data_IF_298893015532
#
_entry.id   IF_298893015532
#
_cell.length_a   1.000
_cell.length_b   1.000
_cell.length_c   1.000
_cell.angle_alpha   90.00
_cell.angle_beta   90.00
_cell.angle_gamma   90.00
#
_symmetry.space_group_name_H-M   'P 1'
#
loop_
_entity.id
_entity.type
_entity.pdbx_description
1 polymer ?
#
# COMPACT_ATOMS: atom_id res chain seq x y z
N UNK A 1 44.99 -2.02 -31.71
CA UNK A 1 45.80 -3.10 -30.60
C UNK A 1 44.79 -3.49 -29.90
N UNK A 2 44.22 -5.34 -30.29
CA UNK A 2 43.61 -5.88 -29.31
C UNK A 2 44.01 -6.03 -28.30
N UNK A 3 43.39 -5.17 -26.65
CA UNK A 3 43.98 -5.67 -25.33
C UNK A 3 42.78 -7.05 -25.04
N UNK A 4 43.72 -8.07 -25.06
CA UNK A 4 42.82 -9.62 -24.39
C UNK A 4 42.97 -9.42 -22.88
N UNK A 5 41.76 -9.42 -22.40
CA UNK A 5 41.39 -9.05 -20.96
C UNK A 5 41.27 -11.20 -20.46
N UNK A 6 42.24 -11.08 -19.71
CA UNK A 6 42.28 -12.45 -18.60
C UNK A 6 41.47 -13.10 -17.75
N UNK A 7 40.41 -12.87 -17.51
CA UNK A 7 39.87 -13.88 -16.39
C UNK A 7 40.56 -14.42 -16.01
N UNK A 8 41.68 -14.41 -14.43
CA UNK A 8 42.16 -15.38 -13.76
C UNK A 8 40.54 -15.57 -12.59
N UNK A 9 40.19 -17.04 -12.67
CA UNK A 9 39.59 -17.43 -12.09
C UNK A 9 40.38 -18.66 -11.17
N UNK A 10 41.15 -18.16 -9.71
CA UNK A 10 42.13 -19.00 -8.66
C UNK A 10 40.79 -19.57 -7.85
N UNK A 11 40.87 -20.98 -8.28
CA UNK A 11 39.94 -21.75 -7.47
C UNK A 11 41.66 -21.83 -6.16
N UNK A 12 41.00 -21.89 -4.86
CA UNK A 12 41.17 -21.93 -3.58
C UNK A 12 40.94 -23.48 -3.20
N UNK A 13 41.80 -24.52 -3.55
CA UNK A 13 41.40 -25.70 -2.55
C UNK A 13 42.03 -25.27 -1.40
N UNK A 14 41.36 -26.00 -0.59
CA UNK A 14 41.28 -26.02 1.07
C UNK A 14 41.88 -27.57 1.32
N UNK A 15 43.28 -26.99 2.22
CA UNK A 15 43.93 -28.46 2.74
C UNK A 15 43.59 -28.01 4.31
N UNK A 16 42.95 -29.17 4.78
CA UNK A 16 42.76 -29.29 5.98
C UNK A 16 43.95 -29.54 7.25
N UNK A 17 44.39 -28.43 7.72
CA UNK A 17 45.37 -28.57 8.45
C UNK A 17 44.80 -27.62 10.17
N UNK A 18 44.41 -28.31 11.16
CA UNK A 18 43.77 -27.81 12.83
C UNK A 18 45.16 -26.95 13.07
N UNK A 19 44.59 -25.39 13.20
CA UNK A 19 45.22 -24.80 14.35
C UNK A 19 44.64 -23.60 14.22
N UNK A 20 43.95 -23.06 15.66
CA UNK A 20 43.33 -21.77 15.70
C UNK A 20 43.84 -20.71 15.17
N UNK A 21 43.38 -20.05 14.31
CA UNK A 21 43.95 -18.82 13.99
C UNK A 21 42.49 -18.56 12.79
N UNK A 22 41.41 -17.74 13.38
CA UNK A 22 40.25 -17.55 12.65
C UNK A 22 40.63 -16.55 11.36
N UNK A 23 40.71 -16.89 10.23
CA UNK A 23 41.23 -16.05 8.87
C UNK A 23 40.48 -14.76 9.21
N UNK A 24 41.10 -13.74 9.34
CA UNK A 24 40.29 -12.39 9.18
C UNK A 24 40.11 -12.28 7.69
N UNK A 25 38.86 -12.56 7.68
CA UNK A 25 38.27 -12.14 6.03
C UNK A 25 38.53 -10.69 5.55
N UNK A 26 39.06 -10.41 4.56
CA UNK A 26 39.75 -10.09 3.82
C UNK A 26 38.27 -9.56 3.20
N UNK A 27 37.62 -8.48 3.43
CA UNK A 27 36.98 -7.70 2.79
C UNK A 27 37.38 -7.12 1.31
N UNK A 28 36.86 -8.13 0.19
CA UNK A 28 37.31 -7.34 -1.01
C UNK A 28 36.06 -6.52 -0.97
N UNK A 29 36.53 -5.55 -1.56
CA UNK A 29 36.03 -4.03 -1.86
C UNK A 29 35.75 -4.22 -3.12
N UNK A 30 34.71 -4.79 -3.72
CA UNK A 30 34.60 -4.69 -5.36
C UNK A 30 33.87 -3.40 -5.83
N UNK A 31 35.35 -2.60 -6.41
CA UNK A 31 34.21 -1.36 -7.29
C UNK A 31 33.54 -1.78 -8.55
N UNK A 32 32.41 -2.17 -8.85
CA UNK A 32 31.65 -2.20 -9.89
C UNK A 32 31.81 -1.28 -11.09
N UNK A 33 32.97 -2.16 -11.99
CA UNK A 33 33.16 -1.30 -13.65
C UNK A 33 31.96 -0.82 -14.00
N UNK A 34 30.50 -1.20 -14.01
CA UNK A 34 29.26 -0.51 -14.38
C UNK A 34 28.15 0.19 -13.24
N UNK A 35 28.17 1.64 -13.41
CA UNK A 35 27.39 2.56 -12.30
C UNK A 35 25.93 2.06 -12.05
N UNK A 36 25.51 1.01 -13.25
CA UNK A 36 24.24 0.31 -13.13
C UNK A 36 24.20 -0.69 -12.35
N UNK A 37 25.43 -1.61 -12.65
CA UNK A 37 25.46 -2.80 -11.32
C UNK A 37 25.53 -2.37 -10.24
N UNK A 38 26.49 -1.15 -9.95
CA UNK A 38 26.59 -0.82 -8.73
C UNK A 38 25.41 -0.27 -7.53
N UNK A 39 24.77 0.29 -8.48
CA UNK A 39 23.18 0.94 -8.00
C UNK A 39 22.28 -0.31 -7.47
N UNK A 40 22.55 -1.41 -8.27
CA UNK A 40 21.53 -2.91 -8.14
C UNK A 40 22.57 -3.29 -7.09
N UNK A 41 23.57 -3.45 -6.38
CA UNK A 41 23.99 -4.00 -5.11
C UNK A 41 23.73 -2.94 -4.29
N UNK A 42 23.87 -1.98 -4.34
CA UNK A 42 23.61 -0.52 -2.86
C UNK A 42 21.91 -1.18 -2.73
N UNK A 43 20.42 -1.34 -3.76
CA UNK A 43 19.59 -1.80 -3.54
C UNK A 43 19.15 -3.12 -2.93
N UNK A 44 20.54 -4.00 -3.28
CA UNK A 44 20.74 -5.08 -2.83
C UNK A 44 20.91 -5.14 -0.76
N UNK A 45 21.75 -4.09 -0.76
CA UNK A 45 22.55 -4.06 0.14
C UNK A 45 21.85 -3.33 0.99
N UNK A 46 20.65 -2.17 1.04
CA UNK A 46 19.72 -1.51 1.64
C UNK A 46 18.42 -2.57 1.42
N UNK A 47 17.98 -3.61 1.14
CA UNK A 47 16.86 -4.77 1.21
C UNK A 47 17.66 -5.34 2.65
N UNK A 48 19.00 -5.90 1.91
CA UNK A 48 19.51 -6.67 3.36
C UNK A 48 19.23 -5.82 5.09
N UNK A 49 19.48 -4.94 4.65
CA UNK A 49 19.48 -3.66 6.24
C UNK A 49 18.55 -3.71 6.52
N UNK A 50 17.07 -3.27 5.67
CA UNK A 50 16.01 -3.33 6.32
C UNK A 50 15.14 -4.37 6.38
N UNK A 51 15.70 -5.72 5.53
CA UNK A 51 15.24 -7.21 6.12
C UNK A 51 15.65 -7.68 7.37
N UNK A 52 16.85 -7.16 7.84
CA UNK A 52 17.82 -7.41 9.54
C UNK A 52 16.82 -6.61 10.28
N UNK A 53 16.07 -5.57 9.74
CA UNK A 53 14.76 -4.85 11.16
C UNK A 53 13.73 -4.86 11.28
N UNK A 54 12.88 -5.82 10.16
CA UNK A 54 12.10 -6.85 10.32
C UNK A 54 12.15 -8.05 10.60
N UNK A 55 13.23 -8.73 10.08
CA UNK A 55 13.98 -10.07 10.87
C UNK A 55 13.59 -9.86 12.71
N UNK A 56 14.51 -8.86 13.30
CA UNK A 56 14.31 -8.57 14.71
C UNK A 56 12.64 -8.57 15.34
N UNK A 57 12.04 -8.01 14.53
CA UNK A 57 11.00 -7.28 14.87
C UNK A 57 10.19 -9.23 14.88
N UNK A 58 10.39 -9.78 14.06
CA UNK A 58 10.18 -10.84 13.68
C UNK A 58 9.97 -12.26 15.09
N UNK A 59 11.48 -11.52 15.84
CA UNK A 59 12.21 -12.69 16.39
C UNK A 59 10.69 -13.00 17.45
N UNK A 60 10.99 -14.15 17.62
CA UNK A 60 9.70 -15.16 18.61
C UNK A 60 8.21 -15.31 18.60
N UNK A 61 7.92 -15.05 17.25
CA UNK A 61 6.85 -14.44 16.79
C UNK A 61 6.31 -16.02 16.23
N UNK A 62 5.11 -16.45 16.09
CA UNK A 62 4.27 -17.56 15.66
C UNK A 62 4.76 -17.62 14.23
N UNK A 63 5.07 -18.78 13.94
CA UNK A 63 5.54 -19.16 12.26
C UNK A 63 4.74 -18.19 11.14
N UNK A 64 3.26 -18.32 11.53
CA UNK A 64 1.88 -17.80 10.45
C UNK A 64 2.97 -16.20 10.36
N UNK A 65 3.42 -15.39 11.41
CA UNK A 65 3.56 -14.42 11.43
C UNK A 65 4.52 -13.47 10.61
N UNK A 66 5.87 -14.84 10.84
CA UNK A 66 7.05 -14.95 10.24
C UNK A 66 7.37 -14.78 9.18
N UNK A 67 6.16 -16.17 8.56
CA UNK A 67 5.88 -15.64 6.87
C UNK A 67 5.22 -14.72 6.35
N UNK A 68 4.07 -13.81 7.41
CA UNK A 68 3.91 -12.71 6.49
C UNK A 68 5.15 -11.36 6.71
N UNK A 69 5.81 -11.49 7.48
CA UNK A 69 7.14 -10.50 7.62
C UNK A 69 7.59 -10.71 5.85
N UNK A 70 8.09 -12.29 5.86
CA UNK A 70 8.90 -12.01 4.71
C UNK A 70 7.76 -11.78 3.44
N UNK A 71 6.88 -12.08 3.46
CA UNK A 71 5.49 -11.89 2.30
C UNK A 71 5.73 -10.16 2.83
N UNK A 72 5.60 -8.94 3.28
CA UNK A 72 5.88 -8.25 3.44
C UNK A 72 6.75 -7.46 2.43
N UNK A 73 8.19 -7.40 3.03
CA UNK A 73 9.58 -7.87 2.62
C UNK A 73 9.45 -7.86 1.16
N UNK A 74 8.72 -9.11 0.37
CA UNK A 74 9.01 -9.60 -1.02
C UNK A 74 7.95 -8.53 -1.76
N UNK A 75 6.97 -8.37 -1.27
CA UNK A 75 6.15 -7.23 -1.82
C UNK A 75 6.59 -5.84 -1.83
N UNK A 76 7.02 -5.30 -0.89
CA UNK A 76 7.11 -3.70 -0.84
C UNK A 76 8.97 -3.80 -1.85
N UNK A 77 9.76 -4.93 -2.04
CA UNK A 77 10.32 -4.99 -3.18
C UNK A 77 10.51 -4.95 -4.65
N UNK A 78 9.09 -5.92 -4.63
CA UNK A 78 8.79 -5.99 -6.12
C UNK A 78 7.88 -4.58 -6.47
N UNK A 79 7.39 -4.12 -5.61
CA UNK A 79 6.68 -2.83 -5.51
C UNK A 79 7.25 -1.62 -6.31
N UNK A 80 8.78 -1.82 -5.54
CA UNK A 80 9.83 -0.25 -5.24
C UNK A 80 10.22 -0.64 -6.83
N UNK A 81 10.82 -2.00 -7.42
CA UNK A 81 11.11 -2.51 -8.50
C UNK A 81 10.53 -2.30 -9.70
N UNK A 82 9.28 -2.54 -9.58
CA UNK A 82 8.51 -2.35 -10.88
C UNK A 82 7.62 -0.96 -11.03
N UNK A 83 7.27 -0.62 -9.95
CA UNK A 83 6.97 1.42 -10.20
C UNK A 83 7.84 2.59 -10.36
N UNK A 84 9.20 1.89 -10.23
CA UNK A 84 10.47 3.14 -10.25
C UNK A 84 11.54 2.81 -11.62
N UNK A 85 11.63 1.12 -10.82
CA UNK A 85 12.97 0.70 -12.07
C UNK A 85 12.78 0.43 -13.87
N UNK A 86 11.27 -0.23 -13.57
CA UNK A 86 10.41 -0.94 -14.89
C UNK A 86 9.72 -0.16 -15.45
N UNK A 87 9.12 1.03 -14.56
CA UNK A 87 7.84 1.94 -15.17
C UNK A 87 7.99 2.73 -14.71
N UNK A 88 8.96 3.09 -14.19
CA UNK A 88 9.43 4.78 -13.38
C UNK A 88 9.70 5.94 -14.70
N UNK A 89 9.27 5.60 -15.78
CA UNK A 89 9.91 6.78 -16.83
C UNK A 89 8.43 7.52 -16.97
N UNK A 90 9.08 8.88 -16.43
CA UNK A 90 7.48 9.72 -17.03
C UNK A 90 7.64 9.97 -18.15
N UNK A 91 8.52 10.19 -19.04
CA UNK A 91 8.68 9.97 -20.40
C UNK A 91 8.01 9.16 -21.17
N UNK A 92 7.87 7.72 -20.59
CA UNK A 92 7.11 6.60 -21.18
C UNK A 92 6.62 5.64 -20.43
N UNK A 93 5.19 6.85 -19.71
CA UNK A 93 4.63 6.30 -18.76
C UNK A 93 4.00 4.68 -18.69
N UNK A 94 3.94 3.75 -18.16
CA UNK A 94 3.40 2.94 -17.79
C UNK A 94 2.60 2.76 -16.72
N UNK A 95 1.09 1.56 -16.78
CA UNK A 95 0.16 1.19 -15.73
C UNK A 95 0.76 0.25 -15.23
N UNK A 96 0.95 0.41 -13.84
CA UNK A 96 1.01 -0.57 -12.95
C UNK A 96 0.05 -0.63 -11.48
N UNK A 97 -0.49 -2.61 -11.82
CA UNK A 97 -1.05 -2.17 -10.41
C UNK A 97 -0.65 -2.84 -9.32
N UNK A 98 -1.08 -1.38 -8.70
CA UNK A 98 0.15 -1.17 -7.01
C UNK A 98 -0.10 -2.55 -6.24
N UNK A 99 -1.54 -3.05 -5.72
CA UNK A 99 -1.81 -3.87 -5.00
C UNK A 99 -2.78 -4.83 -5.76
N UNK A 100 -2.67 -6.00 -5.45
CA UNK A 100 -3.05 -7.49 -5.96
C UNK A 100 -3.99 -8.04 -4.90
N UNK A 101 -4.55 -8.96 -5.33
CA UNK A 101 -4.25 -10.17 -4.47
C UNK A 101 -3.29 -10.69 -3.58
N UNK A 102 -2.41 -10.99 -4.09
CA UNK A 102 -1.12 -11.66 -3.74
C UNK A 102 -0.28 -10.64 -3.49
N UNK A 103 -0.07 -9.38 -4.22
CA UNK A 103 1.15 -8.48 -3.87
C UNK A 103 0.04 -7.54 -2.86
N UNK A 104 0.34 -7.46 -1.31
CA UNK A 104 -0.20 -6.78 -0.75
C UNK A 104 0.45 -5.50 -0.14
N UNK A 105 0.05 -4.17 0.16
CA UNK A 105 0.88 -3.48 0.45
C UNK A 105 0.50 -2.12 1.13
N UNK A 106 0.36 -1.70 2.61
CA UNK A 106 0.07 0.01 2.53
C UNK A 106 -1.50 -0.14 2.76
N UNK A 107 -1.85 -1.28 3.71
CA UNK A 107 -3.46 -1.18 4.11
C UNK A 107 -4.05 -0.83 2.74
N UNK A 108 -4.06 -2.16 1.82
CA UNK A 108 -5.07 -2.67 1.10
C UNK A 108 -6.13 -2.97 1.64
N UNK A 109 -7.29 -2.69 0.64
CA UNK A 109 -8.60 -3.42 0.58
C UNK A 109 -9.24 -4.25 -0.17
N UNK A 110 -9.74 -5.19 -0.09
CA UNK A 110 -10.52 -6.43 -0.85
C UNK A 110 -11.13 -5.69 -1.79
N UNK A 111 -11.99 -5.07 -2.10
CA UNK A 111 -13.05 -4.60 -2.47
C UNK A 111 -12.25 -3.43 -3.66
N UNK A 112 -11.04 -3.02 -3.87
CA UNK A 112 -10.07 -1.93 -4.41
C UNK A 112 -9.52 -2.32 -5.24
N UNK A 113 -9.83 -1.87 -6.73
CA UNK A 113 -7.84 -2.25 -7.24
C UNK A 113 -7.33 -0.33 -7.31
N UNK A 114 -6.26 -0.59 -7.72
CA UNK A 114 -5.64 0.17 -7.34
C UNK A 114 -4.31 0.27 -8.88
N UNK A 115 -4.41 1.73 -9.14
CA UNK A 115 -3.36 1.59 -10.90
C UNK A 115 -2.99 2.72 -10.23
N UNK A 116 -1.35 2.59 -10.71
CA UNK A 116 -0.41 4.10 -10.82
C UNK A 116 0.09 4.10 -12.18
N UNK A 117 0.43 4.91 -12.35
CA UNK A 117 1.71 5.33 -13.48
C UNK A 117 2.65 6.81 -12.64
N UNK A 118 4.13 6.22 -13.27
CA UNK A 118 4.43 7.99 -13.02
C UNK A 118 3.71 9.27 -14.15
N UNK A 119 4.49 10.32 -13.39
CA UNK A 119 3.81 11.45 -14.21
C UNK A 119 4.91 12.55 -13.97
N UNK A 120 5.36 13.56 -14.91
CA UNK A 120 5.81 15.42 -14.09
C UNK A 120 5.32 16.36 -14.93
N UNK A 121 5.16 17.18 -14.91
CA UNK A 121 4.74 18.31 -14.85
C UNK A 121 4.71 18.69 -15.94
N UNK A 122 5.82 19.25 -16.54
CA UNK A 122 7.10 19.14 -17.57
C UNK A 122 5.96 18.35 -19.46
N UNK A 123 5.44 17.42 -18.62
CA UNK A 123 4.45 16.64 -19.60
C UNK A 123 3.55 16.49 -20.16
N UNK A 124 2.29 16.17 -21.08
CA UNK A 124 1.22 16.19 -21.23
C UNK A 124 0.94 14.29 -21.14
N UNK A 125 -0.20 14.59 -20.52
CA UNK A 125 -0.24 12.39 -20.55
C UNK A 125 -1.68 12.95 -21.00
N UNK A 126 -2.46 11.96 -21.47
CA UNK A 126 -3.97 11.32 -21.75
C UNK A 126 -3.71 9.77 -21.00
N UNK A 127 -4.75 9.92 -19.83
CA UNK A 127 -5.12 8.96 -19.46
C UNK A 127 -6.70 8.41 -20.21
N UNK A 128 -6.80 7.24 -20.79
CA UNK A 128 -8.27 6.94 -21.50
C UNK A 128 -8.51 5.55 -21.35
N UNK A 129 -9.92 5.18 -21.63
CA UNK A 129 -10.35 3.91 -21.38
C UNK A 129 -12.14 3.82 -21.57
N UNK A 130 -12.34 2.71 -20.72
CA UNK A 130 -13.85 2.23 -20.55
C UNK A 130 -13.98 1.98 -19.29
N UNK A 131 -15.04 3.24 -18.59
CA UNK A 131 -15.60 2.72 -17.66
C UNK A 131 -15.60 1.46 -17.39
N UNK A 132 -15.52 0.64 -15.89
CA UNK A 132 -16.48 -0.77 -16.00
C UNK A 132 -17.26 -0.16 -14.81
N UNK A 133 -17.70 -1.41 -13.59
CA UNK A 133 -18.67 -1.50 -12.89
C UNK A 133 -18.36 -0.88 -11.12
N UNK A 134 -17.26 0.08 -11.26
CA UNK A 134 -16.72 0.74 -10.23
C UNK A 134 -17.98 1.63 -9.50
N UNK A 135 -18.17 1.62 -8.13
CA UNK A 135 -18.93 2.58 -7.84
C UNK A 135 -18.29 3.68 -7.35
N UNK A 136 -16.85 3.77 -7.29
CA UNK A 136 -16.19 5.14 -7.29
C UNK A 136 -15.11 4.55 -8.07
N UNK A 137 -14.73 5.96 -8.66
CA UNK A 137 -13.44 5.85 -9.84
C UNK A 137 -12.79 7.25 -9.24
N UNK A 138 -11.55 7.15 -8.82
CA UNK A 138 -10.87 8.32 -8.78
C UNK A 138 -9.46 8.38 -8.72
N UNK A 139 -9.14 9.29 -9.71
CA UNK A 139 -7.44 10.04 -9.91
C UNK A 139 -7.03 11.14 -8.78
N UNK A 140 -6.20 10.49 -8.37
CA UNK A 140 -5.12 11.41 -7.54
C UNK A 140 -3.76 11.79 -7.89
N UNK A 141 -3.29 12.42 -7.44
CA UNK A 141 -1.79 12.87 -8.12
C UNK A 141 -1.49 13.36 -6.94
N UNK A 142 -0.01 12.72 -6.71
CA UNK A 142 0.74 12.90 -5.81
C UNK A 142 1.79 13.69 -5.97
N UNK A 143 2.41 14.80 -5.12
CA UNK A 143 4.00 15.00 -4.66
C UNK A 143 4.17 14.74 -3.20
N UNK A 144 5.88 15.12 -3.34
CA UNK A 144 6.66 15.22 -2.46
C UNK A 144 6.45 16.61 -1.27
N UNK A 145 5.73 16.62 -0.12
CA UNK A 145 6.02 17.56 0.66
C UNK A 145 6.45 17.46 2.03
N UNK A 146 6.99 17.89 2.58
CA UNK A 146 7.59 17.96 3.89
C UNK A 146 7.84 16.22 4.13
N UNK A 147 8.62 15.62 3.18
CA UNK A 147 9.08 14.18 3.13
C UNK A 147 7.55 13.09 3.09
N UNK A 148 6.75 13.63 2.86
CA UNK A 148 5.04 12.62 2.42
C UNK A 148 4.44 12.60 1.25
N UNK A 149 4.11 11.47 0.85
CA UNK A 149 3.18 11.82 -0.54
C UNK A 149 1.66 12.20 -0.31
N UNK A 150 1.84 13.37 -0.43
CA UNK A 150 0.96 14.46 -0.50
C UNK A 150 -0.27 14.31 -1.68
N UNK A 151 -1.40 14.29 -1.63
CA UNK A 151 -2.17 14.74 -2.53
C UNK A 151 -2.18 15.76 -3.03
N UNK A 152 -2.04 16.20 -4.28
CA UNK A 152 -1.66 17.21 -4.50
C UNK A 152 -3.17 17.95 -5.69
N UNK A 153 -3.71 16.86 -6.47
CA UNK A 153 -4.76 17.07 -7.04
C UNK A 153 -5.61 15.77 -6.98
N UNK A 154 -7.05 15.86 -6.89
CA UNK A 154 -8.19 14.66 -7.12
C UNK A 154 -9.12 15.05 -7.89
N UNK A 155 -9.39 13.93 -8.59
CA UNK A 155 -10.49 14.16 -9.71
C UNK A 155 -11.25 12.50 -9.54
N UNK A 156 -12.42 12.66 -9.05
CA UNK A 156 -13.70 11.36 -8.98
C UNK A 156 -14.07 11.55 -10.12
N UNK A 157 -15.37 10.11 -9.85
CA UNK A 157 -16.14 9.61 -10.56
C UNK A 157 -17.23 11.04 -11.07
N UNK A 158 -17.59 11.72 -9.89
CA UNK A 158 -18.77 12.01 -10.10
C UNK A 158 -18.23 13.98 -10.77
N UNK A 159 -17.23 13.91 -11.51
CA UNK A 159 -16.42 14.91 -11.85
C UNK A 159 -16.10 14.80 -13.28
N UNK A 160 -16.44 13.48 -13.48
CA UNK A 160 -15.87 12.85 -14.77
C UNK A 160 -16.77 12.78 -15.75
N UNK A 161 -16.71 13.31 -16.92
CA UNK A 161 -17.08 13.37 -18.15
C UNK A 161 -17.24 12.33 -19.03
N UNK A 162 -18.06 11.95 -19.36
CA UNK A 162 -17.75 10.49 -20.24
C UNK A 162 -18.22 10.81 -21.80
N UNK A 163 -18.29 9.95 -22.66
CA UNK A 163 -18.71 9.93 -23.87
C UNK A 163 -19.75 8.98 -24.34
N UNK A 164 -20.53 9.39 -25.24
CA UNK A 164 -21.86 7.88 -25.04
C UNK A 164 -21.42 6.75 -25.35
N UNK A 165 -20.29 6.36 -25.85
CA UNK A 165 -20.26 4.71 -25.67
C UNK A 165 -19.12 4.49 -24.49
N UNK A 166 -19.40 5.74 -23.47
CA UNK A 166 -19.03 4.77 -21.90
C UNK A 166 -17.25 4.89 -22.11
N UNK A 167 -16.89 5.29 -22.56
CA UNK A 167 -15.06 5.72 -22.67
C UNK A 167 -15.00 7.11 -22.24
N UNK A 168 -14.12 7.40 -21.70
CA UNK A 168 -13.66 8.31 -21.20
C UNK A 168 -11.77 8.93 -21.64
N UNK A 169 -11.85 10.28 -21.47
CA UNK A 169 -10.13 11.05 -21.49
C UNK A 169 -10.01 11.96 -20.49
N UNK A 170 -8.85 11.52 -19.60
CA UNK A 170 -8.96 12.75 -18.63
C UNK A 170 -7.30 13.34 -19.15
N UNK A 171 -6.69 14.21 -19.24
CA UNK A 171 -5.75 15.28 -19.54
C UNK A 171 -5.31 14.99 -17.91
N UNK A 172 -3.91 15.40 -18.57
CA UNK A 172 -3.10 15.16 -17.03
C UNK A 172 -1.70 16.43 -17.30
N UNK A 173 -1.85 17.51 -16.98
CA UNK A 173 -0.60 18.32 -17.20
C UNK A 173 -0.43 19.46 -16.26
N UNK A 174 0.62 20.41 -16.71
CA UNK A 174 0.58 22.01 -16.19
C UNK A 174 -0.63 22.94 -16.67
N UNK A 175 -0.59 22.57 -17.62
CA UNK A 175 -1.83 23.61 -18.51
C UNK A 175 -2.96 22.96 -18.69
N UNK A 176 -4.28 23.00 -18.69
CA UNK A 176 -5.34 22.33 -19.40
C UNK A 176 -5.13 22.64 -20.61
N UNK A 177 -5.30 21.74 -21.71
CA UNK A 177 -5.50 21.65 -23.47
C UNK A 177 -6.80 22.26 -23.75
N UNK A 178 -6.84 23.16 -24.80
CA UNK A 178 -8.11 23.64 -25.11
C UNK A 178 -9.05 22.77 -25.12
N UNK A 179 -9.55 21.36 -25.80
CA UNK A 179 -10.27 21.00 -25.79
C UNK A 179 -10.72 19.32 -24.71
N UNK A 180 -9.83 19.70 -23.71
CA UNK A 180 -10.34 18.53 -22.67
C UNK A 180 -11.61 18.94 -21.97
N UNK A 181 -12.19 18.07 -22.48
CA UNK A 181 -13.74 17.65 -21.54
C UNK A 181 -13.06 17.45 -19.66
N UNK A 182 -12.52 16.47 -19.47
CA UNK A 182 -11.71 16.19 -18.39
C UNK A 182 -10.07 16.71 -17.65
N UNK A 183 -9.80 16.85 -16.75
CA UNK A 183 -8.13 17.38 -16.75
C UNK A 183 -7.76 17.49 -15.61
N UNK A 184 -6.31 17.24 -15.27
CA UNK A 184 -5.81 17.50 -13.64
C UNK A 184 -4.91 18.11 -13.68
N UNK A 185 -4.56 19.26 -12.87
CA UNK A 185 -3.30 19.93 -12.89
C UNK A 185 -2.26 19.19 -12.30
N UNK A 186 -1.41 19.25 -13.21
CA UNK A 186 -0.04 18.63 -12.15
C UNK A 186 1.04 19.85 -11.78
N UNK A 187 1.56 19.72 -11.07
CA UNK A 187 2.47 20.92 -10.56
C UNK A 187 3.57 20.39 -10.04
N UNK A 188 4.72 21.36 -9.92
CA UNK A 188 6.45 21.03 -9.78
C UNK A 188 6.69 20.03 -9.00
N UNK A 189 7.30 19.14 -8.69
CA UNK A 189 6.87 18.10 -7.81
C UNK A 189 6.09 17.05 -7.73
N UNK A 190 4.80 16.61 -8.26
CA UNK A 190 4.03 15.96 -8.98
C UNK A 190 4.75 14.74 -9.18
N UNK A 191 4.89 13.32 -9.11
CA UNK A 191 5.58 12.46 -9.31
C UNK A 191 5.07 11.00 -9.95
N UNK A 192 3.44 10.73 -9.35
CA UNK A 192 2.68 9.82 -9.96
C UNK A 192 1.07 10.21 -9.47
N UNK A 193 0.45 9.54 -10.40
CA UNK A 193 -1.35 9.65 -10.10
C UNK A 193 -0.90 7.66 -9.62
N UNK A 194 -2.68 8.04 -8.53
CA UNK A 194 -3.11 6.98 -8.38
C UNK A 194 -4.68 6.24 -8.94
N UNK A 195 -5.08 5.41 -9.73
CA UNK A 195 -6.26 5.52 -9.73
C UNK A 195 -7.51 4.86 -8.61
N UNK A 196 -7.90 4.81 -8.59
CA UNK A 196 -8.81 4.03 -7.05
C UNK A 196 -10.36 3.60 -7.65
N UNK A 197 -10.38 2.17 -8.04
CA UNK A 197 -12.14 1.48 -8.16
C UNK A 197 -12.04 1.16 -7.02
N UNK A 198 -13.29 1.26 -6.49
CA UNK A 198 -14.64 0.57 -5.45
C UNK A 198 -15.32 -0.09 -5.99
N UNK A 199 -15.28 -1.35 -5.88
CA UNK A 199 -16.86 -2.52 -5.87
C UNK A 199 -17.70 -2.32 -4.47
N UNK A 200 -18.51 -3.07 -5.29
CA UNK A 200 -19.69 -3.42 -3.78
C UNK A 200 -19.96 -5.49 -3.66
N UNK A 201 -19.28 -5.65 -4.87
CA UNK A 201 -19.60 -7.13 -4.91
C UNK A 201 -18.27 -7.65 -5.56
N UNK A 202 -17.47 -8.35 -4.52
CA UNK A 202 -15.77 -8.81 -5.43
C UNK A 202 -16.16 -9.92 -6.66
N UNK A 203 -16.77 -10.78 -6.58
CA UNK A 203 -16.83 -11.68 -7.54
C UNK A 203 -17.73 -11.40 -9.33
N UNK A 204 -17.92 -10.17 -9.00
CA UNK A 204 -18.18 -9.44 -9.89
C UNK A 204 -18.15 -8.08 -10.25
N UNK A 205 -16.61 -8.07 -9.91
CA UNK A 205 -15.56 -6.83 -10.81
C UNK A 205 -15.28 -7.08 -12.22
N UNK A 206 -15.72 -5.89 -12.48
CA UNK A 206 -15.42 -5.40 -14.01
C UNK A 206 -14.50 -4.04 -13.77
N UNK A 207 -13.40 -3.99 -13.89
CA UNK A 207 -12.65 -2.69 -14.09
C UNK A 207 -12.50 -2.62 -15.24
N UNK A 208 -12.21 -1.00 -14.68
CA UNK A 208 -11.92 -0.29 -15.85
C UNK A 208 -10.62 -0.49 -16.68
N UNK A 209 -10.86 -0.75 -18.32
CA UNK A 209 -10.03 -0.96 -19.14
C UNK A 209 -9.05 0.32 -19.40
N UNK A 210 -8.18 0.77 -19.03
CA UNK A 210 -7.22 1.76 -19.12
C UNK A 210 -5.99 1.43 -19.95
N UNK A 211 -5.37 2.99 -20.54
CA UNK A 211 -4.51 3.28 -20.92
C UNK A 211 -3.73 4.78 -20.28
N UNK A 212 -2.39 5.09 -20.31
CA UNK A 212 -1.65 6.39 -20.08
C UNK A 212 -1.04 6.24 -22.18
N UNK A 213 -0.75 7.51 -22.24
CA UNK A 213 -0.02 7.85 -23.35
C UNK A 213 0.49 9.46 -23.13
N UNK A 214 2.11 9.15 -23.01
CA UNK A 214 2.28 10.93 -23.32
C UNK A 214 1.44 11.43 -24.63
N UNK A 215 1.34 12.44 -24.76
CA UNK A 215 0.67 13.58 -26.13
C UNK A 215 1.01 14.70 -26.18
N UNK A 216 2.18 15.00 -25.75
CA UNK A 216 3.12 16.32 -26.03
C UNK A 216 3.91 15.98 -27.03
N UNK A 217 4.70 17.21 -28.14
CA UNK A 217 5.33 16.85 -29.01
C UNK A 217 7.16 17.55 -28.00
N UNK A 218 7.32 17.41 -27.17
CA UNK A 218 7.91 17.86 -26.76
C UNK A 218 9.41 16.65 -26.69
N UNK A 219 10.89 17.33 -26.85
CA UNK A 219 12.04 16.47 -26.80
C UNK A 219 12.34 15.65 -25.31
N UNK A 220 11.51 16.46 -24.50
CA UNK A 220 12.37 16.06 -23.15
C UNK A 220 12.45 15.43 -23.01
N UNK A 221 14.29 14.89 -22.62
CA UNK A 221 14.08 13.72 -22.32
C UNK A 221 13.70 12.94 -21.05
N UNK A 222 13.32 11.74 -20.38
CA UNK A 222 12.86 10.46 -19.65
C UNK A 222 13.62 10.62 -18.58
N UNK A 223 13.64 10.12 -17.50
CA UNK A 223 14.33 9.97 -16.02
C UNK A 223 15.17 8.82 -16.22
N UNK A 224 16.74 9.39 -16.70
CA UNK A 224 17.54 8.07 -16.55
C UNK A 224 17.57 7.21 -16.09
N UNK A 225 17.63 5.96 -16.18
CA UNK A 225 17.86 4.00 -15.95
C UNK A 225 18.08 4.45 -14.05
N UNK A 226 19.31 5.23 -14.12
CA UNK A 226 20.26 5.13 -12.98
C UNK A 226 19.52 6.05 -11.92
N UNK A 227 19.18 7.15 -12.07
CA UNK A 227 18.03 7.77 -11.55
C UNK A 227 16.55 6.75 -10.76
N UNK A 228 16.21 6.25 -12.20
CA UNK A 228 15.13 5.40 -11.44
C UNK A 228 15.39 4.04 -10.48
N UNK A 229 16.63 3.83 -10.80
CA UNK A 229 17.54 2.52 -9.45
C UNK A 229 17.39 3.50 -8.39
N UNK A 230 17.95 4.62 -8.14
CA UNK A 230 18.26 5.34 -6.87
C UNK A 230 17.37 5.75 -6.38
N UNK A 231 16.08 5.86 -6.95
CA UNK A 231 14.70 6.02 -6.47
C UNK A 231 13.89 4.73 -5.93
N UNK A 232 14.40 3.82 -6.37
CA UNK A 232 13.75 2.05 -5.60
C UNK A 232 14.29 2.08 -4.04
N UNK A 233 15.75 2.65 -3.98
CA UNK A 233 16.45 2.64 -2.60
C UNK A 233 15.82 3.57 -1.61
N UNK A 234 15.49 4.64 -2.34
CA UNK A 234 14.86 6.18 -1.10
C UNK A 234 13.56 4.87 -1.09
N UNK A 235 12.34 4.66 -1.71
CA UNK A 235 11.30 3.65 -1.57
C UNK A 235 11.13 2.72 -0.78
N UNK A 236 12.31 2.01 -1.29
CA UNK A 236 12.42 0.74 0.18
C UNK A 236 12.55 1.21 1.12
N UNK A 237 13.37 2.52 2.00
CA UNK A 237 12.88 3.05 3.32
C UNK A 237 11.50 3.42 3.53
N UNK A 238 11.19 4.10 2.45
CA UNK A 238 9.79 4.51 2.88
C UNK A 238 8.76 3.20 3.12
N UNK A 239 8.32 2.58 1.96
CA UNK A 239 8.09 1.22 2.40
C UNK A 239 7.84 0.36 3.54
N UNK A 240 9.09 0.27 3.85
CA UNK A 240 9.63 -0.65 4.82
C UNK A 240 9.01 0.06 6.32
N UNK A 241 10.38 1.23 6.50
CA UNK A 241 10.70 1.54 7.43
C UNK A 241 9.18 2.51 7.82
N UNK A 242 8.48 3.05 6.65
CA UNK A 242 7.65 3.97 7.13
C UNK A 242 6.27 3.28 7.41
N UNK A 243 6.07 2.02 6.68
CA UNK A 243 5.12 1.26 7.22
C UNK A 243 5.30 0.67 9.25
N UNK A 244 6.10 0.50 9.43
CA UNK A 244 6.99 0.14 10.92
C UNK A 244 6.37 1.31 11.55
N UNK A 245 7.05 2.51 11.38
CA UNK A 245 6.65 3.57 11.82
C UNK A 245 4.83 4.27 12.23
N UNK A 246 4.49 3.53 10.94
CA UNK A 246 2.67 3.86 11.25
C UNK A 246 2.42 2.45 11.92
N UNK A 247 2.55 1.36 12.11
CA UNK A 247 1.84 0.64 13.02
C UNK A 247 2.45 0.88 14.55
N UNK A 248 3.70 1.37 14.56
CA UNK A 248 4.44 2.13 16.20
C UNK A 248 3.50 2.88 16.71
N UNK A 249 3.06 3.80 15.46
CA UNK A 249 2.26 5.32 16.41
C UNK A 249 0.93 4.61 16.43
N UNK A 250 0.13 3.64 15.67
CA UNK A 250 -1.09 2.81 16.33
C UNK A 250 -0.97 1.65 17.39
N UNK A 251 0.21 1.59 17.75
CA UNK A 251 0.23 0.90 18.45
C UNK A 251 0.20 1.46 19.83
N UNK A 252 0.82 2.86 20.01
CA UNK A 252 1.35 3.58 20.89
C UNK A 252 0.42 4.61 21.18
N UNK A 253 -0.71 5.19 20.42
CA UNK A 253 -1.93 6.01 20.42
C UNK A 253 -3.22 5.01 20.64
N UNK A 254 -3.41 4.54 19.80
CA UNK A 254 -4.60 3.56 20.07
C UNK A 254 -4.76 2.15 19.72
N UNK A 255 -4.51 1.85 21.21
CA UNK A 255 -4.28 0.61 21.62
C UNK A 255 -6.19 -0.20 21.77
N UNK A 256 -6.32 -1.38 20.92
CA UNK A 256 -7.89 -1.61 21.03
C UNK A 256 -9.25 -0.52 21.60
N UNK A 257 -8.79 0.91 20.98
CA UNK A 257 -9.45 1.83 20.90
C UNK A 257 -9.17 3.02 19.61
N UNK A 258 -10.05 3.50 19.32
CA UNK A 258 -9.77 4.45 18.53
C UNK A 258 -8.70 6.03 19.33
N UNK A 259 -7.39 6.68 19.04
CA UNK A 259 -7.16 7.73 19.73
C UNK A 259 -7.96 8.75 20.14
N UNK A 260 -7.63 9.22 21.03
CA UNK A 260 -8.18 10.12 22.28
C UNK A 260 -8.43 11.59 20.84
N UNK A 261 -9.08 12.78 20.93
CA UNK A 261 -9.17 13.83 20.28
C UNK A 261 -7.83 14.66 20.81
N UNK A 262 -7.33 14.25 21.77
CA UNK A 262 -6.48 15.34 22.39
C UNK A 262 -4.87 14.29 22.78
N UNK A 263 -5.10 13.18 22.01
CA UNK A 263 -3.94 12.39 21.31
C UNK A 263 -3.02 13.47 20.96
N UNK A 264 -1.95 13.65 21.67
CA UNK A 264 -0.74 14.27 20.46
C UNK A 264 -0.51 13.20 19.22
N UNK A 265 -0.32 12.98 18.12
CA UNK A 265 0.44 11.78 18.10
C UNK A 265 1.45 12.65 16.78
N UNK A 266 2.39 12.49 17.40
CA UNK A 266 3.65 12.60 16.81
C UNK A 266 3.78 12.52 14.68
N UNK A 267 3.97 13.40 14.04
CA UNK A 267 3.86 12.84 12.61
C UNK A 267 4.78 11.53 12.37
N UNK A 268 4.28 10.72 11.29
CA UNK A 268 5.35 9.80 10.97
C UNK A 268 6.87 9.97 10.77
N UNK A 269 7.91 9.34 11.23
CA UNK A 269 9.23 9.46 10.52
C UNK A 269 10.03 9.39 9.55
N UNK A 270 8.87 8.23 8.98
CA UNK A 270 8.98 7.69 7.49
C UNK A 270 7.96 8.17 6.84
N UNK A 271 8.28 9.16 5.85
CA UNK A 271 6.98 9.61 4.84
C UNK A 271 6.74 8.39 3.74
N UNK A 272 5.55 8.58 3.17
CA UNK A 272 5.62 8.13 1.85
C UNK A 272 5.08 6.64 1.49
N UNK A 273 4.84 6.07 2.86
CA UNK A 273 4.40 4.66 3.17
C UNK A 273 3.16 4.19 2.68
N UNK A 274 1.99 5.34 2.96
CA UNK A 274 0.59 5.70 2.74
C UNK A 274 0.68 6.77 1.82
N UNK A 275 -0.54 6.68 0.86
CA UNK A 275 -1.07 7.38 0.04
C UNK A 275 -2.65 7.60 -0.07
N UNK A 276 -2.59 8.69 1.38
CA UNK A 276 -4.56 8.95 1.59
C UNK A 276 -5.31 9.29 0.54
N UNK A 277 -6.39 9.06 0.52
CA UNK A 277 -7.47 9.66 -0.58
C UNK A 277 -8.05 10.71 0.25
N UNK A 278 -8.17 11.83 -0.31
CA UNK A 278 -9.24 13.29 0.18
C UNK A 278 -10.35 12.54 0.51
N UNK A 279 -11.18 11.46 -0.35
CA UNK A 279 -12.34 11.25 -0.46
C UNK A 279 -12.91 10.12 0.67
N UNK A 280 -11.26 10.00 1.48
CA UNK A 280 -11.87 8.75 2.99
C UNK A 280 -11.82 9.22 3.54
N UNK A 281 -12.50 9.17 5.17
CA UNK A 281 -12.41 9.27 6.35
C UNK A 281 -11.88 7.89 6.32
N UNK A 282 -10.67 7.74 7.62
CA UNK A 282 -10.08 7.07 8.13
C UNK A 282 -10.41 6.89 9.97
N UNK A 283 -10.69 5.83 10.33
CA UNK A 283 -10.62 5.77 11.17
C UNK A 283 -10.10 4.13 11.73
N UNK A 284 -9.04 3.89 12.94
CA UNK A 284 -8.46 2.67 13.26
C UNK A 284 -7.83 2.87 14.77
N UNK A 285 -7.23 1.30 14.91
CA UNK A 285 -6.93 0.88 16.31
C UNK A 285 -5.72 -0.12 15.57
N UNK A 286 -4.84 -0.08 16.81
CA UNK A 286 -3.67 -1.31 17.34
C UNK A 286 -4.54 -2.54 17.76
N UNK A 287 -4.76 -3.53 17.44
CA UNK A 287 -5.55 -4.41 17.82
C UNK A 287 -4.42 -5.31 18.65
N UNK A 288 -4.33 -5.59 20.30
CA UNK A 288 -4.00 -6.82 20.93
C UNK A 288 -4.75 -7.42 21.53
N UNK A 289 -5.06 -8.56 21.74
CA UNK A 289 -5.93 -9.17 21.94
C UNK A 289 -5.39 -11.15 22.60
N UNK A 290 -5.70 -10.99 23.70
CA UNK A 290 -5.09 -12.30 23.90
C UNK A 290 -6.27 -13.57 23.45
N UNK A 291 -6.03 -14.31 24.24
CA UNK A 291 -6.92 -16.32 24.23
C UNK A 291 -8.02 -16.11 24.33
N UNK A 292 -9.27 -16.30 23.69
CA UNK A 292 -10.48 -15.99 24.33
C UNK A 292 -11.13 -14.69 24.17
N UNK A 293 -10.34 -13.72 23.38
CA UNK A 293 -10.53 -12.49 23.43
C UNK A 293 -11.24 -12.06 22.12
N UNK A 294 -11.96 -10.94 22.09
CA UNK A 294 -12.55 -10.06 20.61
C UNK A 294 -12.35 -9.00 20.73
N UNK A 295 -12.35 -7.92 19.48
CA UNK A 295 -12.27 -6.38 19.38
C UNK A 295 -13.62 -6.56 18.95
N UNK A 296 -14.91 -6.30 19.75
CA UNK A 296 -16.19 -5.41 19.44
C UNK A 296 -16.43 -4.07 19.23
N UNK A 297 -16.89 -4.23 17.91
CA UNK A 297 -17.74 -2.94 17.39
C UNK A 297 -19.20 -2.57 17.50
N UNK A 298 -19.70 -1.86 18.09
CA UNK A 298 -21.06 -1.48 18.40
C UNK A 298 -21.01 -0.20 18.21
N UNK A 299 -22.61 -0.11 16.97
CA UNK A 299 -22.59 1.28 16.47
C UNK A 299 -23.84 1.12 15.13
N UNK A 300 -24.01 1.90 13.99
CA UNK A 300 -24.89 2.17 13.14
C UNK A 300 -24.02 2.72 11.70
N UNK A 301 -24.68 2.23 11.11
CA UNK A 301 -23.38 2.59 9.62
C UNK A 301 -23.66 3.53 9.64
N UNK A 302 -22.73 3.99 8.67
CA UNK A 302 -23.02 5.61 8.15
C UNK A 302 -23.44 5.79 7.03
N UNK A 303 -24.26 7.30 7.55
CA UNK A 303 -25.22 7.41 6.48
C UNK A 303 -24.70 8.49 5.61
N UNK A 304 -25.34 8.72 4.63
CA UNK A 304 -24.70 9.37 3.18
C UNK A 304 -22.94 8.87 2.82
N UNK A 305 -23.00 7.54 3.26
CA UNK A 305 -21.35 7.05 2.70
C UNK A 305 -22.07 6.29 1.17
N UNK A 306 -21.32 6.50 0.26
CA UNK A 306 -20.83 5.80 -0.90
C UNK A 306 -20.67 4.58 -0.64
N UNK A 307 -19.65 4.18 0.28
CA UNK A 307 -18.59 3.06 0.72
C UNK A 307 -18.43 3.02 2.15
N UNK A 308 -18.32 1.80 3.48
CA UNK A 308 -17.81 2.00 4.07
C UNK A 308 -17.51 0.69 4.04
N UNK A 309 -16.03 0.22 4.66
CA UNK A 309 -15.22 -0.92 4.97
C UNK A 309 -14.45 -1.25 5.99
N UNK A 310 -14.59 -2.24 6.62
CA UNK A 310 -14.26 -2.67 8.25
C UNK A 310 -13.19 -3.44 7.95
N UNK A 311 -11.97 -3.72 7.98
CA UNK A 311 -10.50 -4.27 7.20
C UNK A 311 -9.40 -4.34 8.89
N UNK A 312 -9.20 -5.76 8.78
CA UNK A 312 -8.22 -6.50 9.94
C UNK A 312 -6.80 -6.47 9.05
N UNK A 313 -5.57 -6.21 9.50
CA UNK A 313 -4.79 -6.23 8.64
C UNK A 313 -3.10 -6.71 9.86
N UNK A 314 -2.27 -7.56 9.53
CA UNK A 314 -1.42 -8.05 10.17
C UNK A 314 -0.64 -6.40 11.08
N UNK A 315 0.75 -7.08 11.52
CA UNK A 315 1.60 -6.29 11.97
C UNK A 315 2.35 -5.30 10.71
N UNK A 316 2.13 -5.84 9.83
CA UNK A 316 2.74 -5.04 8.55
C UNK A 316 2.18 -4.40 7.49
N UNK A 317 0.37 -3.61 8.28
CA UNK A 317 -0.47 -3.42 7.73
C UNK A 317 -0.83 -3.95 6.39
N UNK A 318 -0.99 -5.50 6.42
CA UNK A 318 -1.48 -5.96 5.12
C UNK A 318 -2.41 -6.99 5.39
N UNK A 319 -3.54 -7.25 4.55
CA UNK A 319 -4.48 -8.06 4.91
C UNK A 319 -3.98 -9.40 4.95
N UNK A 320 -4.74 -10.54 5.56
CA UNK A 320 -4.41 -11.78 5.39
C UNK A 320 -5.27 -12.12 4.44
N UNK A 321 -5.11 -13.50 3.96
CA UNK A 321 -5.36 -13.74 2.75
C UNK A 321 -7.24 -13.92 2.62
N UNK A 322 -7.52 -12.89 2.26
CA UNK A 322 -8.81 -12.85 2.21
C UNK A 322 -9.79 -13.49 1.49
N UNK A 323 -8.89 -14.17 0.18
CA UNK A 323 -9.48 -15.37 -0.89
C UNK A 323 -9.83 -16.64 -0.17
N UNK A 324 -9.34 -16.65 1.43
CA UNK A 324 -10.07 -18.04 1.98
C UNK A 324 -10.24 -17.92 3.23
N UNK A 325 -10.06 -16.47 3.70
CA UNK A 325 -10.94 -16.17 4.91
C UNK A 325 -11.45 -15.01 5.17
N UNK A 326 -12.66 -14.77 5.48
CA UNK A 326 -13.45 -13.71 5.81
C UNK A 326 -12.32 -12.41 6.78
N UNK A 327 -11.56 -11.58 6.49
CA UNK A 327 -10.81 -10.80 7.14
C UNK A 327 -11.56 -9.26 7.26
N UNK A 328 -11.99 -9.32 6.37
CA UNK A 328 -13.24 -7.71 6.29
C UNK A 328 -14.36 -7.62 5.89
N UNK A 329 -15.03 -6.47 6.16
CA UNK A 329 -16.65 -6.86 5.98
C UNK A 329 -16.85 -5.43 5.23
N UNK A 330 -17.64 -5.19 3.74
CA UNK A 330 -18.37 -3.72 3.80
C UNK A 330 -19.61 -3.10 4.60
N UNK A 331 -20.07 -2.31 4.53
CA UNK A 331 -21.26 -2.09 4.78
C UNK A 331 -22.26 -3.06 4.58
N UNK A 332 -22.47 -3.05 3.46
CA UNK A 332 -23.40 -4.03 2.21
C UNK A 332 -23.24 -5.41 2.91
N UNK A 333 -22.67 -5.94 3.65
CA UNK A 333 -22.31 -7.31 4.18
C UNK A 333 -22.69 -7.59 5.81
N UNK A 334 -22.77 -5.91 6.51
CA UNK A 334 -23.01 -6.45 7.30
C UNK A 334 -24.55 -6.31 7.90
N UNK A 335 -24.79 -7.26 8.69
CA UNK A 335 -25.90 -7.74 9.69
C UNK A 335 -26.45 -7.01 10.84
N UNK A 336 -27.52 -6.10 10.46
CA UNK A 336 -27.82 -5.27 10.99
C UNK A 336 -29.03 -5.72 12.33
N UNK A 337 -28.55 -5.33 13.61
CA UNK A 337 -29.78 -5.67 14.94
C UNK A 337 -31.41 -5.10 14.43
N UNK A 338 -31.63 -5.53 15.30
CA UNK A 338 -33.30 -5.27 15.14
C UNK A 338 -33.56 -3.70 15.56
N UNK A 339 -32.86 -2.94 15.98
CA UNK A 339 -33.00 -1.26 15.88
C UNK A 339 -31.76 -0.63 15.17
N UNK A 340 -31.22 -1.61 14.26
CA UNK A 340 -31.21 -0.77 13.24
C UNK A 340 -29.39 -0.34 13.71
N UNK A 341 -28.42 -0.85 14.47
CA UNK A 341 -27.55 -1.28 15.16
C UNK A 341 -26.80 -1.86 14.26
N UNK A 342 -25.17 -2.23 14.15
CA UNK A 342 -24.56 -3.29 14.51
C UNK A 342 -23.18 -3.87 15.38
N UNK A 343 -23.20 -5.44 15.49
CA UNK A 343 -22.29 -5.49 16.42
C UNK A 343 -21.15 -6.44 15.31
N UNK A 344 -20.21 -5.87 15.31
CA UNK A 344 -18.93 -6.65 14.67
C UNK A 344 -17.68 -7.02 15.29
N UNK A 345 -17.05 -8.04 15.20
CA UNK A 345 -16.00 -8.85 16.24
C UNK A 345 -15.28 -9.53 15.10
N UNK A 346 -13.67 -8.84 15.87
CA UNK A 346 -12.29 -9.18 15.13
C UNK A 346 -11.90 -9.91 16.27
N UNK A 347 -12.07 -11.47 15.59
CA UNK A 347 -10.71 -12.28 16.36
C UNK A 347 -10.17 -13.02 15.68
N UNK A 348 -8.93 -13.50 16.54
CA UNK A 348 -8.82 -15.18 15.73
C UNK A 348 -9.33 -16.19 16.10
N UNK A 349 -10.07 -16.31 16.96
CA UNK A 349 -11.27 -17.61 17.73
C UNK A 349 -12.56 -17.59 16.55
N UNK A 350 -12.63 -18.45 16.14
CA UNK A 350 -14.16 -18.42 15.32
C UNK A 350 -15.38 -17.80 16.16
N UNK A 351 -16.09 -17.26 15.92
CA UNK A 351 -17.36 -16.63 16.44
C UNK A 351 -18.35 -16.73 15.53
N UNK A 352 -19.69 -17.24 16.41
CA UNK A 352 -20.83 -17.59 15.62
C UNK A 352 -21.36 -16.62 15.48
N UNK A 353 -21.15 -15.68 14.43
CA UNK A 353 -22.19 -14.11 13.84
C UNK A 353 -21.52 -13.55 12.75
N UNK A 354 -22.65 -13.40 11.84
CA UNK A 354 -22.10 -13.23 10.47
C UNK A 354 -21.70 -11.81 10.70
N UNK A 355 -21.28 -11.03 11.08
CA UNK A 355 -20.34 -9.93 11.32
C UNK A 355 -18.83 -10.08 11.93
N UNK A 356 -18.58 -11.32 12.11
CA UNK A 356 -17.31 -12.15 12.47
C UNK A 356 -16.05 -11.55 11.22
N UNK A 357 -14.73 -10.96 11.71
CA UNK A 357 -13.71 -10.81 10.87
C UNK A 357 -12.87 -11.09 11.90
N UNK A 358 -12.54 -12.60 10.44
CA UNK A 358 -11.38 -13.69 10.62
C UNK A 358 -10.05 -12.97 11.32
N UNK A 359 -9.42 -12.79 11.67
CA UNK A 359 -7.93 -12.10 11.93
C UNK A 359 -6.60 -13.57 11.26
N UNK A 360 -7.20 -14.79 10.73
CA UNK A 360 -6.27 -15.53 10.43
C UNK A 360 -5.50 -16.12 11.45
N UNK A 361 -5.77 -16.05 12.66
CA UNK A 361 -5.21 -16.92 13.96
C UNK A 361 -4.16 -15.68 14.55
N UNK A 362 -4.47 -14.58 13.75
CA UNK A 362 -3.20 -13.46 14.72
C UNK A 362 -3.61 -12.98 15.38
N UNK A 363 -3.05 -12.37 16.79
CA UNK A 363 -3.43 -11.82 17.81
C UNK A 363 -3.32 -10.66 18.05
N UNK A 364 -2.29 -9.97 17.33
CA UNK A 364 -1.85 -8.58 17.18
C UNK A 364 -1.78 -7.87 15.43
N UNK A 365 -2.45 -7.21 15.35
CA UNK A 365 -2.34 -6.09 14.48
C UNK A 365 -2.75 -5.08 14.12
N UNK A 366 -3.63 -3.99 13.15
CA UNK A 366 -4.30 -3.11 13.07
C UNK A 366 -5.88 -3.01 12.51
N UNK A 367 -6.64 -2.89 12.88
CA UNK A 367 -7.70 -2.55 12.49
C UNK A 367 -7.86 -1.18 11.63
N UNK A 368 -8.61 -0.47 10.71
CA UNK A 368 -8.98 0.25 10.14
C UNK A 368 -10.12 0.41 9.06
N UNK A 369 -11.39 1.01 9.64
CA UNK A 369 -12.13 1.69 8.95
C UNK A 369 -12.43 2.59 8.01
N UNK A 370 -13.17 2.45 6.57
CA UNK A 370 -12.98 3.25 5.86
C UNK A 370 -14.24 3.65 5.33
N UNK A 371 -14.71 4.93 5.54
CA UNK A 371 -15.43 5.68 4.85
C UNK A 371 -15.29 6.67 3.79
N UNK A 372 -16.05 6.15 2.48
CA UNK A 372 -15.61 7.04 1.10
C UNK A 372 -16.94 7.90 1.20
N UNK A 373 -16.40 9.25 0.81
CA UNK A 373 -17.63 10.47 0.30
C UNK A 373 -18.44 10.38 1.87
N UNK A 374 -18.13 10.12 2.65
CA UNK A 374 -19.05 10.40 3.75
C UNK A 374 -19.27 11.68 4.83
N UNK A 375 -20.25 11.55 5.21
CA UNK A 375 -20.49 12.69 5.73
C UNK A 375 -20.84 12.69 7.50
N UNK A 376 -20.25 11.13 7.76
CA UNK A 376 -20.60 10.80 9.41
C UNK A 376 -19.64 11.51 10.10
N UNK A 377 -20.25 11.75 11.47
CA UNK A 377 -19.70 11.99 12.63
C UNK A 377 -19.74 11.23 13.88
N UNK A 378 -20.42 10.12 13.22
CA UNK A 378 -20.42 9.44 14.68
C UNK A 378 -19.61 7.94 14.36
N UNK A 379 -19.12 6.97 14.92
CA UNK A 379 -18.31 5.67 14.78
C UNK A 379 -18.45 4.74 16.22
N UNK A 380 -18.69 3.46 15.49
CA UNK A 380 -18.77 2.24 16.56
C UNK A 380 -17.72 2.36 17.59
N UNK A 381 -19.21 2.58 18.29
CA UNK A 381 -17.73 1.93 19.79
C UNK A 381 -17.18 1.14 19.56
N UNK A 382 -15.61 1.03 20.59
CA UNK A 382 -14.36 -0.50 20.14
C UNK A 382 -14.16 -0.38 21.50
N UNK A 383 -14.52 -2.19 22.06
CA UNK A 383 -13.96 -2.52 23.31
C UNK A 383 -13.68 -3.81 23.24
N UNK A 384 -12.49 -4.17 24.08
CA UNK A 384 -11.91 -5.92 24.20
C UNK A 384 -13.25 -6.60 25.00
N UNK A 385 -13.62 -7.67 24.53
CA UNK A 385 -14.67 -8.29 25.44
C UNK A 385 -14.34 -9.93 24.99
N UNK A 386 -14.73 -10.54 25.99
CA UNK A 386 -14.40 -12.26 25.91
C UNK A 386 -15.22 -12.97 25.05
N UNK A 387 -14.84 -13.79 24.12
CA UNK A 387 -15.22 -14.92 23.35
C UNK A 387 -16.62 -15.47 23.62
N UNK A 388 -16.17 -15.91 25.05
CA UNK A 388 -17.64 -16.41 25.64
C UNK A 388 -18.96 -15.85 26.49
N UNK A 389 -18.75 -14.40 26.24
CA UNK A 389 -19.44 -13.45 26.49
C UNK A 389 -20.29 -13.16 25.30
N UNK A 390 -20.39 -13.77 24.14
CA UNK A 390 -21.24 -12.96 22.93
C UNK A 390 -22.15 -13.98 22.97
N UNK A 391 -23.26 -13.11 22.89
CA UNK A 391 -24.65 -13.91 22.60
C UNK A 391 -24.33 -14.62 21.44
N UNK A 392 -24.91 -15.83 21.66
CA UNK A 392 -24.99 -16.56 19.88
C UNK A 392 -26.43 -16.26 19.23
N UNK A 393 -26.35 -15.56 18.14
CA UNK A 393 -27.66 -15.15 17.20
C UNK A 393 -28.80 -16.19 17.33
#
# INVERSE_FOLDING_TARGET
>A
MKKSVFYIISIVIFGLAACNNQPKTATVTYEPANEYIGELQKIASTFTKLSLVVDSMSAGLPEVEKERAANFLANAYSLAMECYAEKGDPANPGLTDWMSETRKFGGDNPYTIYTQAPVDSNFVYKLSGEIGNAIYFGVQVYGYAHGFNLPTANFGLNELVKNDDNTFEIYLSAKRPDNAKNWIPLVNGDHAFLVRQYFRERDKIVPAKMKIERVDSSNAAGKPYLQRLEKVNEMLYDYILGTVDVCALLKENALNAYPSKDAQVRAPKYGGALYPTKDNRYEGCWVSLKPGEALHMHGYLPENTLYASYVFYDRWYITPDYRRINSFRTADEIVLNADGSFDLYVSPERIDHPNWINTGGLYEGSYSSRYMMSQATRFPEIRVIKVADIKKM
#
